data_IF_075301736176
#
_entry.id   IF_075301736176
#
_cell.length_a   1.000
_cell.length_b   1.000
_cell.length_c   1.000
_cell.angle_alpha   90.00
_cell.angle_beta   90.00
_cell.angle_gamma   90.00
#
_symmetry.space_group_name_H-M   'P 1'
#
loop_
_entity.id
_entity.type
_entity.pdbx_description
1 polymer ?
#
# COMPACT_ATOMS: atom_id res chain seq x y z
N UNK A 1 10.41 17.15 22.56
CA UNK A 1 11.17 15.73 21.86
C UNK A 1 11.03 15.05 21.14
N UNK A 2 11.27 14.97 19.82
CA UNK A 2 10.56 14.32 18.81
C UNK A 2 10.51 12.63 18.59
N UNK A 3 9.47 12.19 19.62
CA UNK A 3 9.56 10.77 18.95
C UNK A 3 9.63 9.91 18.00
N UNK A 4 9.91 10.82 16.90
CA UNK A 4 10.50 10.37 15.72
C UNK A 4 12.20 9.43 15.33
N UNK A 5 12.39 10.00 16.52
CA UNK A 5 14.39 9.82 16.62
C UNK A 5 14.33 7.69 17.06
N UNK A 6 13.40 7.22 17.70
CA UNK A 6 13.34 6.09 17.62
C UNK A 6 12.98 4.67 16.24
N UNK A 7 12.59 5.27 15.53
CA UNK A 7 11.87 4.69 14.48
C UNK A 7 12.81 4.23 13.64
N UNK A 8 14.30 4.07 12.88
CA UNK A 8 15.23 3.73 12.50
C UNK A 8 14.82 4.27 11.08
N UNK A 9 14.14 4.64 10.62
CA UNK A 9 14.26 5.19 9.37
C UNK A 9 13.23 6.32 8.47
N UNK A 10 13.54 7.39 7.78
CA UNK A 10 12.79 8.83 7.86
C UNK A 10 11.27 7.94 6.96
N UNK A 11 10.35 8.64 7.83
CA UNK A 11 9.10 8.69 7.83
C UNK A 11 8.95 9.27 6.57
N UNK A 12 8.00 9.04 5.47
CA UNK A 12 7.38 9.00 4.95
C UNK A 12 6.94 10.77 4.79
N UNK A 13 6.92 11.11 3.58
CA UNK A 13 6.59 12.79 3.45
C UNK A 13 5.17 13.14 4.01
N UNK A 14 4.13 12.17 3.42
CA UNK A 14 2.64 11.74 3.20
C UNK A 14 2.37 11.96 4.58
N UNK A 15 3.12 11.29 5.48
CA UNK A 15 2.50 11.49 7.03
C UNK A 15 2.65 12.62 7.74
N UNK A 16 2.72 13.52 7.14
CA UNK A 16 3.12 14.65 7.71
C UNK A 16 1.74 16.00 6.88
N UNK A 17 0.99 15.32 6.45
CA UNK A 17 -0.50 15.51 5.25
C UNK A 17 -1.68 15.09 6.80
N UNK A 18 -1.50 14.43 7.29
CA UNK A 18 -1.72 13.79 8.35
C UNK A 18 -2.88 14.41 9.59
N UNK A 19 -3.68 15.00 10.02
CA UNK A 19 -3.92 15.55 11.73
C UNK A 19 -3.57 14.96 12.16
N UNK A 20 -3.47 15.58 13.67
CA UNK A 20 -1.99 15.11 14.79
C UNK A 20 -3.03 13.15 15.63
N UNK A 21 -4.87 13.39 15.15
CA UNK A 21 -4.91 12.14 15.81
C UNK A 21 -4.67 11.14 14.75
N UNK A 22 -4.25 11.34 13.28
CA UNK A 22 -3.96 10.23 12.40
C UNK A 22 -2.57 9.89 12.83
N UNK A 23 -1.66 11.29 13.05
CA UNK A 23 -0.07 10.84 13.16
C UNK A 23 -0.08 9.77 14.31
N UNK A 24 -0.40 9.96 15.21
CA UNK A 24 -0.80 9.21 16.78
C UNK A 24 -0.96 7.57 15.83
N UNK A 25 -2.24 7.51 15.52
CA UNK A 25 -2.96 6.35 14.90
C UNK A 25 -1.99 5.63 14.52
N UNK A 26 -1.20 5.95 13.20
CA UNK A 26 -0.29 5.64 12.11
C UNK A 26 1.43 5.05 12.61
N UNK A 27 1.48 6.17 13.72
CA UNK A 27 2.68 5.14 14.85
C UNK A 27 2.28 3.98 15.63
N UNK A 28 0.65 3.88 16.07
CA UNK A 28 0.11 2.74 16.70
C UNK A 28 0.24 1.48 15.60
N UNK A 29 -0.78 2.05 14.47
CA UNK A 29 -0.55 0.92 13.10
C UNK A 29 1.14 0.56 13.08
N UNK A 30 2.06 1.10 12.92
CA UNK A 30 3.26 1.07 12.63
C UNK A 30 3.73 -0.08 14.07
N UNK A 31 3.69 0.22 14.92
CA UNK A 31 4.17 -1.02 16.26
C UNK A 31 3.08 -1.96 15.78
N UNK A 32 1.95 -1.86 15.76
CA UNK A 32 1.29 -3.10 15.55
C UNK A 32 1.86 -3.94 14.68
N UNK A 33 2.04 -3.39 13.77
CA UNK A 33 2.50 -4.65 12.64
C UNK A 33 3.88 -4.72 12.16
N UNK A 34 5.12 -3.91 13.37
CA UNK A 34 6.09 -4.52 13.92
C UNK A 34 5.79 -5.81 14.85
N UNK A 35 5.06 -5.58 15.59
CA UNK A 35 5.38 -6.81 16.54
C UNK A 35 4.23 -8.08 15.60
N UNK A 36 3.61 -8.20 14.57
CA UNK A 36 3.17 -9.31 13.79
C UNK A 36 4.15 -9.76 13.35
N UNK A 37 5.45 -8.88 12.56
CA UNK A 37 6.17 -9.36 12.02
C UNK A 37 7.34 -10.05 12.67
N UNK A 38 7.74 -9.87 14.14
CA UNK A 38 8.38 -10.56 15.04
C UNK A 38 8.46 -11.76 15.34
N UNK A 39 6.43 -12.53 15.35
CA UNK A 39 6.51 -13.36 15.70
C UNK A 39 6.70 -14.63 14.52
N UNK A 40 7.65 -14.78 13.60
CA UNK A 40 7.13 -15.20 12.42
C UNK A 40 8.25 -16.34 12.25
N UNK A 41 7.67 -17.15 11.44
CA UNK A 41 7.89 -18.63 10.78
C UNK A 41 7.57 -18.62 9.89
N UNK A 42 8.59 -19.13 8.96
CA UNK A 42 9.18 -18.76 7.19
C UNK A 42 7.98 -19.29 6.31
N UNK A 43 7.27 -20.47 6.89
CA UNK A 43 5.95 -20.90 5.83
C UNK A 43 4.75 -20.33 5.83
N UNK A 44 4.38 -18.92 6.43
CA UNK A 44 2.98 -18.15 5.98
C UNK A 44 3.04 -16.91 5.73
N UNK A 45 4.11 -16.37 4.48
CA UNK A 45 4.46 -15.03 4.24
C UNK A 45 3.24 -14.09 3.19
N UNK A 46 2.63 -15.32 2.67
CA UNK A 46 1.44 -14.37 1.62
C UNK A 46 0.57 -14.18 2.66
N UNK A 47 -0.13 -15.58 3.64
CA UNK A 47 -1.55 -15.09 4.52
C UNK A 47 -1.16 -13.72 5.29
N UNK A 48 -0.27 -13.70 5.48
CA UNK A 48 0.26 -12.87 6.37
C UNK A 48 0.60 -11.10 5.69
N UNK A 49 1.23 -11.09 4.57
CA UNK A 49 0.88 -9.66 3.58
C UNK A 49 -0.78 -9.40 3.65
N UNK A 50 -1.79 -10.18 3.00
CA UNK A 50 -2.69 -10.24 3.38
C UNK A 50 -3.35 -9.48 4.52
N UNK A 51 -2.96 -10.22 5.48
CA UNK A 51 -3.63 -9.47 6.70
C UNK A 51 -2.98 -8.12 7.16
N UNK A 52 -1.73 -7.68 7.22
CA UNK A 52 -1.13 -6.78 7.19
C UNK A 52 -1.65 -5.69 5.99
N UNK A 53 -2.21 -5.70 5.01
CA UNK A 53 -2.38 -4.97 3.77
C UNK A 53 -4.00 -4.66 4.46
N UNK A 54 -4.81 -5.56 4.80
CA UNK A 54 -6.25 -5.60 5.78
C UNK A 54 -6.86 -5.05 6.97
N UNK A 55 -4.98 -4.80 8.11
CA UNK A 55 -5.57 -4.03 8.61
C UNK A 55 -5.22 -2.90 8.44
N UNK A 56 -4.16 -2.19 7.81
CA UNK A 56 -3.99 -1.11 7.21
C UNK A 56 -5.36 -0.73 6.26
N UNK A 57 -5.55 -1.07 5.54
CA UNK A 57 -6.95 -0.83 4.76
C UNK A 57 -8.13 -0.87 5.78
N UNK A 58 -8.36 -1.38 6.92
CA UNK A 58 -9.40 -0.70 7.82
C UNK A 58 -9.04 0.78 8.71
N UNK A 59 -7.96 0.63 9.24
CA UNK A 59 -7.14 1.80 9.90
C UNK A 59 -7.45 3.35 8.19
N UNK A 60 -6.86 2.90 7.48
CA UNK A 60 -6.92 3.87 6.25
C UNK A 60 -8.42 4.61 5.36
N UNK A 61 -9.53 3.22 5.24
CA UNK A 61 -11.02 4.20 4.42
C UNK A 61 -11.84 3.84 5.96
N UNK A 62 -12.05 4.60 6.72
CA UNK A 62 -12.67 5.35 7.25
C UNK A 62 -14.34 5.29 6.98
N UNK A 63 -13.89 5.88 5.47
CA UNK A 63 -15.34 6.67 4.76
C UNK A 63 -15.54 8.03 4.52
N UNK A 64 -14.34 8.81 5.40
CA UNK A 64 -14.03 10.04 5.70
C UNK A 64 -13.03 10.73 4.95
N UNK A 65 -13.33 12.12 4.47
CA UNK A 65 -12.90 12.90 3.90
C UNK A 65 -11.20 13.11 3.62
N UNK A 66 -11.09 12.54 4.82
CA UNK A 66 -9.30 12.55 5.54
C UNK A 66 -8.52 10.90 4.91
N UNK A 67 -9.46 10.07 4.37
CA UNK A 67 -9.19 8.73 3.64
C UNK A 67 -8.09 8.69 2.95
N UNK A 68 -8.08 9.42 1.81
CA UNK A 68 -7.04 9.79 0.54
C UNK A 68 -5.86 10.03 1.37
N UNK A 69 -5.51 11.17 2.30
CA UNK A 69 -4.38 11.33 3.08
C UNK A 69 -3.86 9.97 4.15
N UNK A 70 -4.75 9.42 4.73
CA UNK A 70 -3.97 8.15 5.45
C UNK A 70 -3.88 6.60 4.47
N UNK A 71 -4.16 6.71 3.35
CA UNK A 71 -4.05 5.38 2.19
C UNK A 71 -2.53 6.30 1.29
N UNK A 72 -2.82 7.65 1.09
CA UNK A 72 -1.03 8.01 0.66
C UNK A 72 0.24 7.47 1.64
N UNK A 73 -0.29 8.12 3.13
CA UNK A 73 0.78 7.91 4.10
C UNK A 73 1.16 6.04 4.29
N UNK A 74 0.10 5.54 3.95
CA UNK A 74 0.45 4.02 4.06
C UNK A 74 1.07 3.72 2.63
N UNK A 75 1.06 4.52 1.85
CA UNK A 75 1.91 4.30 0.19
C UNK A 75 1.30 2.82 -0.59
N UNK A 76 -0.37 3.19 -0.06
CA UNK A 76 -1.68 1.90 -0.18
C UNK A 76 -3.07 2.67 -1.06
N UNK A 77 -3.43 2.06 -2.28
CA UNK A 77 -4.71 3.10 -2.66
C UNK A 77 -5.19 2.00 -3.11
N UNK A 78 -6.88 2.06 -2.39
CA UNK A 78 -7.48 0.31 -3.14
C UNK A 78 -8.69 1.03 -3.76
N UNK A 79 -8.59 0.11 -5.43
CA UNK A 79 -9.64 0.78 -6.07
C UNK A 79 -10.47 -0.43 -6.38
N UNK A 80 -11.81 -0.92 -7.34
CA UNK A 80 -12.09 -2.14 -7.31
C UNK A 80 -11.78 -3.23 -7.48
N UNK A 81 -10.90 -3.54 -8.08
CA UNK A 81 -10.00 -4.90 -8.66
C UNK A 81 -8.72 -4.09 -9.12
N UNK A 82 -8.08 -3.29 -8.05
CA UNK A 82 -7.08 -2.70 -8.33
C UNK A 82 -6.05 -2.19 -7.50
N UNK A 83 -4.88 -2.54 -7.21
CA UNK A 83 -4.40 -1.64 -5.90
C UNK A 83 -3.11 -0.91 -6.06
N UNK A 84 -3.11 0.31 -6.27
CA UNK A 84 -1.66 0.87 -6.58
C UNK A 84 -0.56 1.29 -5.22
N UNK A 85 0.46 0.66 -5.64
CA UNK A 85 1.62 0.52 -4.40
C UNK A 85 2.67 1.62 -4.24
N UNK A 86 3.19 2.32 -3.52
CA UNK A 86 4.13 3.14 -3.19
C UNK A 86 4.92 2.19 -2.34
N UNK A 87 6.08 1.02 -2.37
CA UNK A 87 6.99 0.44 -2.03
C UNK A 87 8.12 0.89 -0.87
N UNK A 88 8.19 2.26 -1.54
CA UNK A 88 8.90 3.69 -0.32
C UNK A 88 8.45 3.55 0.64
N UNK A 89 7.12 4.14 0.64
CA UNK A 89 6.10 4.41 1.94
C UNK A 89 5.89 3.00 2.75
N UNK A 90 5.50 2.01 1.83
CA UNK A 90 4.76 1.02 2.54
C UNK A 90 5.64 0.59 3.40
N UNK A 91 7.10 0.00 2.90
CA UNK A 91 8.22 -0.43 3.87
C UNK A 91 7.76 -0.23 5.14
N UNK A 92 8.02 0.99 5.15
CA UNK A 92 7.66 1.87 6.93
C UNK A 92 7.20 1.31 7.92
N UNK A 93 5.77 1.03 7.13
CA UNK A 93 4.75 0.01 7.65
C UNK A 93 5.01 -1.30 8.16
N UNK A 94 5.66 -2.41 7.01
CA UNK A 94 5.87 -3.49 6.78
C UNK A 94 7.45 -3.84 7.45
N UNK A 95 7.66 -3.08 7.92
CA UNK A 95 9.39 -3.62 7.99
C UNK A 95 10.28 -4.31 6.32
N UNK A 96 9.89 -4.89 5.35
CA UNK A 96 9.73 -5.39 4.21
C UNK A 96 10.62 -5.03 3.27
N UNK A 97 11.70 -4.87 3.04
CA UNK A 97 12.43 -4.56 1.49
C UNK A 97 11.02 -4.46 0.52
N UNK A 98 11.80 -3.88 -0.61
CA UNK A 98 11.19 -3.28 -2.17
C UNK A 98 11.15 -4.60 -2.59
N UNK A 99 12.23 -5.78 -2.92
CA UNK A 99 11.61 -7.11 -3.57
C UNK A 99 11.09 -8.17 -2.55
N UNK A 100 10.71 -8.01 -1.35
CA UNK A 100 9.75 -9.29 -0.34
C UNK A 100 8.68 -8.44 -1.01
N UNK A 101 8.20 -6.96 -0.95
CA UNK A 101 6.81 -6.97 -1.15
C UNK A 101 6.81 -7.03 -2.57
N UNK A 102 7.13 -6.67 -3.39
CA UNK A 102 7.43 -7.00 -4.86
C UNK A 102 6.99 -8.46 -5.40
N UNK A 103 7.72 -9.66 -4.22
CA UNK A 103 7.22 -11.06 -4.68
C UNK A 103 6.06 -11.62 -4.12
N UNK A 104 6.17 -10.79 -2.78
CA UNK A 104 4.33 -11.19 -2.20
C UNK A 104 3.83 -11.02 -3.07
N UNK A 105 3.23 -9.68 -3.58
CA UNK A 105 2.23 -9.06 -4.46
C UNK A 105 2.04 -9.60 -5.89
N UNK A 106 3.46 -10.76 -6.27
CA UNK A 106 3.67 -11.10 -7.44
C UNK A 106 2.50 -12.66 -7.16
N UNK A 107 3.64 -13.15 -5.85
CA UNK A 107 2.32 -14.79 -5.16
C UNK A 107 1.33 -14.71 -4.81
N UNK A 108 1.25 -13.60 -4.66
CA UNK A 108 -0.64 -13.14 -4.27
C UNK A 108 -1.25 -13.23 -5.38
N UNK A 109 -0.85 -13.16 -6.69
CA UNK A 109 -1.70 -12.85 -8.03
C UNK A 109 -1.89 -11.95 -8.83
N UNK A 110 -0.67 -10.77 -8.03
CA UNK A 110 -1.02 -9.06 -8.36
C UNK A 110 -0.09 -8.81 -8.95
N UNK A 111 -0.20 -8.69 -10.39
CA UNK A 111 0.58 -8.12 -11.62
C UNK A 111 0.68 -6.39 -11.44
N UNK A 112 2.03 -6.15 -12.31
CA UNK A 112 2.17 -4.92 -12.50
C UNK A 112 1.17 -4.34 -13.40
N UNK A 113 0.00 -3.61 -13.49
CA UNK A 113 -0.12 -3.05 -14.90
C UNK A 113 0.41 -2.05 -15.74
N UNK A 114 0.03 -1.46 -17.24
CA UNK A 114 0.47 -0.47 -17.56
C UNK A 114 0.68 0.61 -16.73
N UNK A 115 1.70 1.71 -16.97
CA UNK A 115 1.77 2.92 -16.94
C UNK A 115 1.10 3.94 -16.60
N UNK A 116 0.59 3.95 -17.76
CA UNK A 116 -0.94 4.84 -18.67
C UNK A 116 -1.86 4.47 -17.86
N UNK A 117 -2.12 3.17 -17.38
CA UNK A 117 -3.24 2.59 -16.40
C UNK A 117 -3.02 3.35 -15.26
N UNK A 118 -2.27 3.50 -14.63
CA UNK A 118 -1.91 4.34 -12.97
C UNK A 118 -2.16 5.49 -13.48
N UNK A 119 -1.54 6.76 -14.16
CA UNK A 119 -1.73 7.54 -14.83
C UNK A 119 -2.62 8.29 -14.87
N UNK A 120 -3.74 7.56 -15.51
CA UNK A 120 -5.21 7.61 -15.79
C UNK A 120 -6.16 7.88 -14.15
N UNK A 121 -5.84 6.95 -13.49
CA UNK A 121 -6.54 6.12 -12.81
C UNK A 121 -6.46 7.70 -11.64
N UNK A 122 -5.02 7.52 -11.00
CA UNK A 122 -4.71 8.54 -9.89
C UNK A 122 -5.04 10.09 -10.67
N UNK A 123 -4.83 10.46 -12.11
CA UNK A 123 -5.52 11.98 -12.33
C UNK A 123 -7.01 11.59 -11.88
N UNK A 124 -8.04 10.85 -12.05
CA UNK A 124 -9.13 11.27 -12.05
C UNK A 124 -9.67 11.04 -10.86
N UNK A 125 -8.89 10.24 -10.10
CA UNK A 125 -9.23 9.90 -8.59
C UNK A 125 -8.80 10.67 -7.46
N UNK A 126 -7.21 11.19 -7.83
CA UNK A 126 -6.81 12.29 -6.96
C UNK A 126 -6.19 13.33 -7.54
N UNK A 127 -7.21 14.45 -8.31
CA UNK A 127 -6.97 15.51 -9.05
C UNK A 127 -5.78 16.33 -8.64
N UNK A 128 -5.25 16.64 -7.68
CA UNK A 128 -4.18 16.92 -7.12
C UNK A 128 -3.26 16.64 -7.10
N UNK A 129 -2.84 15.19 -7.87
CA UNK A 129 -1.62 14.74 -8.02
C UNK A 129 -1.52 15.06 -9.42
N UNK A 130 -2.23 15.48 -10.59
CA UNK A 130 -1.59 16.11 -11.77
C UNK A 130 -0.49 16.85 -12.13
N UNK A 131 -0.20 17.55 -11.09
CA UNK A 131 1.04 18.26 -11.57
C UNK A 131 2.47 17.65 -10.90
N UNK A 132 2.08 17.27 -10.28
CA UNK A 132 3.13 15.99 -9.29
C UNK A 132 3.58 14.78 -9.73
N UNK A 133 4.02 14.37 -11.14
CA UNK A 133 4.91 13.44 -11.96
C UNK A 133 6.02 13.02 -11.14
N UNK A 134 6.49 13.84 -10.23
CA UNK A 134 7.77 13.12 -9.25
C UNK A 134 6.91 12.41 -8.37
N UNK A 135 5.84 12.40 -7.76
CA UNK A 135 5.03 11.68 -6.97
C UNK A 135 4.39 10.46 -7.74
N UNK A 136 3.86 10.64 -8.69
CA UNK A 136 3.28 9.60 -9.55
C UNK A 136 4.17 8.49 -9.70
N UNK A 137 5.19 8.72 -10.32
CA UNK A 137 6.42 7.87 -10.39
C UNK A 137 6.85 6.81 -9.45
N UNK A 138 6.53 7.16 -8.14
CA UNK A 138 6.38 6.30 -6.64
C UNK A 138 5.45 5.19 -7.07
N UNK A 139 4.50 5.24 -7.44
CA UNK A 139 3.52 4.46 -7.48
C UNK A 139 3.76 3.23 -8.31
N UNK A 140 2.98 1.74 -8.38
CA UNK A 140 2.76 0.63 -9.41
C UNK A 140 1.27 0.57 -9.09
N UNK A 141 0.63 0.34 -10.18
CA UNK A 141 -0.56 -0.28 -10.62
C UNK A 141 -0.66 -1.97 -10.79
N UNK A 142 -1.06 -2.14 -9.63
CA UNK A 142 -1.62 -3.89 -9.77
C UNK A 142 -2.97 -4.55 -9.68
N UNK A 143 -2.80 -5.43 -10.45
CA UNK A 143 -4.62 -5.71 -10.78
C UNK A 143 -4.18 -7.17 -11.02
N UNK A 144 -5.30 -7.94 -10.44
CA UNK A 144 -5.27 -9.43 -9.99
C UNK A 144 -4.89 -10.05 -11.99
N UNK A 145 -4.74 -10.90 -11.97
CA UNK A 145 -4.66 -11.62 -13.60
C UNK A 145 -6.13 -12.12 -13.51
N UNK A 146 -6.35 -11.32 -15.02
CA UNK A 146 -7.74 -11.79 -15.72
C UNK A 146 -7.27 -13.03 -15.54
N UNK A 147 -8.42 -14.17 -14.68
CA UNK A 147 -8.54 -15.52 -15.23
C UNK A 147 -8.92 -15.76 -16.76
N UNK A 148 -7.73 -16.26 -16.96
CA UNK A 148 -8.29 -16.68 -18.68
C UNK A 148 -9.23 -17.58 -18.26
N UNK A 149 -10.16 -17.05 -18.56
CA UNK A 149 -11.62 -17.89 -18.79
C UNK A 149 -11.46 -18.78 -20.26
N UNK A 150 -10.74 -20.08 -19.53
CA UNK A 150 -10.71 -21.35 -20.62
C UNK A 150 -12.04 -21.22 -21.15
N UNK A 151 -12.19 -20.73 -22.34
CA UNK A 151 -13.17 -21.15 -22.81
C UNK A 151 -13.27 -22.90 -23.13
N UNK A 152 -14.05 -23.36 -22.46
CA UNK A 152 -14.33 -24.88 -22.90
C UNK A 152 -15.04 -25.01 -24.11
N UNK A 153 -13.74 -25.22 -25.11
CA UNK A 153 -14.34 -25.90 -26.27
C UNK A 153 -14.53 -27.59 -26.03
N UNK A 154 -15.65 -28.00 -26.42
CA UNK A 154 -15.66 -29.08 -27.14
C UNK A 154 -17.13 -30.12 -26.16
N UNK A 155 -17.88 -30.78 -26.25
CA UNK A 155 -17.59 -31.48 -27.80
C UNK A 155 -19.06 -30.88 -29.06
#
# INVERSE_FOLDING_TARGET
MNNLMLYGGQVPQEFWLLNYYDKQQFLQLRATLCQMSSKIKRNKKISKFAEALEIIKRWAIRGDYEDHKRCLACGVLWFDQEIAINTQQLKFLLFKCKSSINSTLHDSGLQPAPREALQKLLMERYPYLKNNMGEIRKWTLRTYQPQQQTAGTSP
#
